data_IF_178073914922
#
_entry.id   IF_178073914922
#
_cell.length_a   1.000
_cell.length_b   1.000
_cell.length_c   1.000
_cell.angle_alpha   90.00
_cell.angle_beta   90.00
_cell.angle_gamma   90.00
#
_symmetry.space_group_name_H-M   'P 1'
#
loop_
_entity.id
_entity.type
_entity.pdbx_description
1 polymer ?
#
# COMPACT_ATOMS: atom_id res chain seq x y z
N UNK A 1 36.86 -4.96 5.25
CA UNK A 1 35.20 -5.29 4.89
C UNK A 1 35.43 -6.48 4.93
N UNK A 2 35.08 -7.23 5.66
CA UNK A 2 34.39 -8.82 5.42
C UNK A 2 32.55 -8.74 4.38
N UNK A 3 32.57 -9.41 3.18
CA UNK A 3 31.51 -9.37 2.72
C UNK A 3 30.75 -9.77 3.79
N UNK A 4 29.48 -9.34 4.12
CA UNK A 4 28.68 -10.01 4.84
C UNK A 4 27.38 -10.80 3.67
N UNK A 5 27.30 -12.17 4.12
CA UNK A 5 26.26 -12.91 3.56
C UNK A 5 25.00 -13.13 3.77
N UNK A 6 24.49 -11.80 3.16
CA UNK A 6 23.02 -11.03 3.48
C UNK A 6 21.70 -12.11 3.38
N UNK A 7 22.10 -13.05 2.66
CA UNK A 7 21.29 -14.88 2.50
C UNK A 7 20.59 -15.13 3.87
N UNK A 8 21.76 -15.18 4.18
CA UNK A 8 21.61 -16.35 5.67
C UNK A 8 21.48 -15.65 7.13
N UNK A 9 20.78 -14.03 6.99
CA UNK A 9 20.18 -13.15 7.84
C UNK A 9 18.76 -13.28 7.44
N UNK A 10 18.15 -14.07 8.02
CA UNK A 10 16.91 -14.41 8.20
C UNK A 10 16.27 -13.04 9.44
N UNK A 11 16.21 -12.21 8.84
CA UNK A 11 15.68 -11.05 9.08
C UNK A 11 14.52 -11.13 9.15
N UNK A 12 13.73 -11.13 10.23
CA UNK A 12 12.13 -11.25 10.68
C UNK A 12 12.05 -9.72 10.10
N UNK A 13 11.41 -9.68 8.71
CA UNK A 13 11.44 -7.91 8.49
C UNK A 13 9.80 -7.90 9.00
N UNK A 14 9.43 -6.66 9.49
CA UNK A 14 7.97 -6.16 9.71
C UNK A 14 7.73 -6.22 8.45
N UNK A 15 6.18 -6.44 8.60
CA UNK A 15 5.25 -6.60 7.14
C UNK A 15 4.01 -5.40 7.34
N UNK A 16 3.75 -5.22 6.25
CA UNK A 16 2.51 -4.34 6.15
C UNK A 16 1.15 -5.24 5.74
N UNK A 17 0.22 -5.36 6.26
CA UNK A 17 -1.32 -6.51 6.12
C UNK A 17 -1.63 -5.23 4.85
N UNK A 18 -2.33 -6.29 3.86
CA UNK A 18 -2.82 -5.42 2.49
C UNK A 18 -4.22 -5.16 2.84
N UNK A 19 -4.61 -5.31 4.28
CA UNK A 19 -5.96 -5.41 4.76
C UNK A 19 -7.03 -6.69 4.38
N UNK A 20 -6.48 -7.51 3.92
CA UNK A 20 -7.10 -8.92 3.32
C UNK A 20 -5.99 -10.32 4.04
N UNK A 21 -7.10 -10.99 4.69
CA UNK A 21 -6.19 -11.83 5.83
C UNK A 21 -5.51 -12.85 5.44
N UNK A 22 -6.77 -13.08 4.30
CA UNK A 22 -6.09 -14.59 3.06
C UNK A 22 -5.13 -14.13 1.90
N UNK A 23 -4.83 -13.18 1.62
CA UNK A 23 -3.62 -12.51 0.55
C UNK A 23 -2.49 -12.10 2.06
N UNK A 24 -2.42 -12.38 3.13
CA UNK A 24 -1.50 -11.70 3.96
C UNK A 24 -0.68 -13.16 4.06
N UNK A 25 -1.76 -13.88 4.63
CA UNK A 25 -1.65 -15.47 4.94
C UNK A 25 -0.55 -16.25 3.31
N UNK A 26 -1.03 -15.48 2.20
CA UNK A 26 -0.64 -15.90 1.43
C UNK A 26 0.70 -15.38 0.78
N UNK A 27 1.00 -14.27 0.85
CA UNK A 27 2.02 -13.21 1.37
C UNK A 27 3.12 -13.65 2.87
N UNK A 28 2.31 -14.38 3.28
CA UNK A 28 3.13 -14.83 4.69
C UNK A 28 3.43 -13.90 5.48
N UNK A 29 2.11 -12.94 5.67
CA UNK A 29 2.15 -12.26 6.76
C UNK A 29 1.71 -10.56 6.25
N UNK A 30 1.93 -10.61 5.14
CA UNK A 30 2.22 -9.19 4.14
C UNK A 30 3.01 -8.89 3.58
N UNK A 31 3.43 -7.69 3.30
CA UNK A 31 4.46 -6.72 2.21
C UNK A 31 5.52 -6.58 3.33
N UNK A 32 6.86 -7.00 3.10
CA UNK A 32 8.17 -6.95 3.40
C UNK A 32 8.83 -5.30 3.87
N UNK A 33 8.88 -4.44 4.52
CA UNK A 33 9.60 -3.69 4.70
C UNK A 33 11.07 -3.52 4.00
N UNK A 34 11.26 -2.67 3.53
CA UNK A 34 12.58 -1.89 3.05
C UNK A 34 12.94 -3.01 1.55
N UNK A 35 11.68 -3.39 0.83
CA UNK A 35 11.47 -4.23 -0.55
C UNK A 35 10.91 -3.74 -1.33
N UNK A 36 11.13 -4.09 -2.92
CA UNK A 36 10.54 -3.99 -4.10
C UNK A 36 9.41 -4.82 -4.25
N UNK A 37 8.52 -4.77 -4.56
CA UNK A 37 7.17 -5.84 -4.62
C UNK A 37 6.76 -5.57 -6.28
N UNK A 38 6.92 -6.47 -6.72
CA UNK A 38 6.09 -6.32 -8.34
C UNK A 38 4.89 -7.33 -8.62
N UNK A 39 3.55 -6.51 -9.15
CA UNK A 39 2.35 -7.24 -9.23
C UNK A 39 2.21 -7.32 -10.63
N UNK A 40 2.13 -8.43 -10.72
CA UNK A 40 2.07 -9.20 -12.21
C UNK A 40 0.67 -9.28 -12.53
N UNK A 41 0.07 -9.32 -13.69
CA UNK A 41 -1.28 -10.19 -13.92
C UNK A 41 -2.42 -9.54 -14.89
N UNK A 42 -2.85 -9.88 -15.15
CA UNK A 42 -3.91 -9.31 -16.78
C UNK A 42 -4.73 -8.09 -16.54
N UNK A 43 -5.21 -7.09 -17.41
CA UNK A 43 -5.87 -6.45 -17.00
C UNK A 43 -7.59 -6.37 -16.24
N UNK A 44 -7.93 -5.74 -15.39
CA UNK A 44 -9.01 -6.15 -14.14
C UNK A 44 -8.18 -7.22 -13.52
N UNK A 45 -7.42 -7.89 -12.97
CA UNK A 45 -6.74 -8.62 -12.31
C UNK A 45 -6.67 -8.38 -10.75
N UNK A 46 -7.19 -6.73 -10.49
CA UNK A 46 -7.09 -6.01 -9.00
C UNK A 46 -5.83 -5.41 -8.78
N UNK A 47 -4.64 -5.26 -9.93
CA UNK A 47 -3.36 -4.48 -9.44
C UNK A 47 -3.44 -2.86 -8.97
N UNK A 48 -4.13 -2.18 -9.81
CA UNK A 48 -4.49 -1.14 -9.62
C UNK A 48 -5.76 -1.26 -8.34
N UNK A 49 -6.07 -1.90 -8.13
CA UNK A 49 -7.37 -2.16 -6.64
C UNK A 49 -6.04 -2.20 -5.36
N UNK A 50 -5.58 -2.74 -5.87
CA UNK A 50 -4.47 -3.55 -4.48
C UNK A 50 -3.60 -2.34 -4.20
N UNK A 51 -3.30 -1.56 -5.38
CA UNK A 51 -2.17 -0.29 -4.97
C UNK A 51 -3.16 1.08 -4.17
N UNK A 52 -4.52 0.89 -4.74
CA UNK A 52 -5.43 1.88 -3.85
C UNK A 52 -5.62 1.33 -2.95
N UNK A 53 -5.56 0.58 -2.41
CA UNK A 53 -5.94 -0.19 -0.97
C UNK A 53 -4.53 -0.15 0.17
N UNK A 54 -3.44 -0.39 -0.83
CA UNK A 54 -2.55 0.34 0.04
C UNK A 54 -1.97 1.39 0.50
N UNK A 55 -2.22 2.42 -0.39
CA UNK A 55 -2.39 3.80 0.16
C UNK A 55 -3.53 3.76 1.69
N UNK A 56 -4.37 3.69 1.30
CA UNK A 56 -5.21 3.68 2.80
C UNK A 56 -4.63 3.43 4.08
N UNK A 57 -4.42 2.39 3.53
CA UNK A 57 -3.25 0.99 4.54
C UNK A 57 -2.54 1.88 5.48
N UNK A 58 -1.38 3.08 4.55
CA UNK A 58 -0.46 3.12 4.97
C UNK A 58 -0.87 4.42 5.59
N UNK A 59 -2.11 5.17 5.63
CA UNK A 59 -2.23 6.31 6.99
C UNK A 59 -3.07 5.67 7.96
N UNK A 60 -3.33 4.29 7.71
CA UNK A 60 -3.62 4.31 9.17
C UNK A 60 -2.57 3.83 10.05
N UNK A 61 -2.64 4.22 11.34
CA UNK A 61 -1.85 4.50 12.54
C UNK A 61 -1.61 2.76 12.79
N UNK A 62 -0.11 2.82 13.25
CA UNK A 62 0.49 1.37 13.64
C UNK A 62 -0.64 0.77 14.41
N UNK A 63 -1.30 0.94 15.23
CA UNK A 63 -2.56 0.52 16.35
C UNK A 63 -3.79 -0.28 15.19
N UNK A 64 -3.66 0.06 14.13
CA UNK A 64 -4.62 -0.71 13.13
C UNK A 64 -4.22 -1.38 12.21
N UNK A 65 -2.29 -1.46 12.20
CA UNK A 65 -1.78 -2.22 10.72
C UNK A 65 -1.23 -1.08 9.93
N UNK A 66 -1.01 -0.28 9.89
CA UNK A 66 -0.48 0.81 9.34
C UNK A 66 0.68 1.29 9.37
N UNK A 67 0.75 2.47 8.84
CA UNK A 67 2.24 2.93 9.13
C UNK A 67 2.12 4.60 9.66
N UNK A 68 1.00 4.80 9.29
CA UNK A 68 0.58 6.60 9.80
C UNK A 68 1.53 7.62 9.00
N UNK A 69 1.83 6.71 7.81
CA UNK A 69 2.56 7.60 6.75
C UNK A 69 1.70 7.98 5.78
N UNK A 70 2.66 9.15 4.89
CA UNK A 70 2.38 9.67 3.56
C UNK A 70 2.72 8.47 2.58
N UNK A 71 2.17 8.66 1.53
CA UNK A 71 2.67 7.58 0.04
C UNK A 71 2.93 8.32 -1.29
N UNK A 72 3.61 8.10 -2.19
CA UNK A 72 3.70 8.57 -3.76
C UNK A 72 2.71 7.90 -4.59
N UNK A 73 1.89 7.99 -5.47
CA UNK A 73 1.33 7.18 -6.46
C UNK A 73 1.65 7.75 -7.74
N UNK A 74 2.54 6.68 -8.53
CA UNK A 74 3.27 8.06 -9.54
C UNK A 74 1.99 6.87 -10.97
N UNK A 75 1.94 6.86 -11.83
CA UNK A 75 0.84 5.78 -13.03
C UNK A 75 1.61 6.40 -14.34
N UNK A 76 1.44 5.59 -15.56
CA UNK A 76 1.93 5.80 -16.71
C UNK A 76 0.74 5.48 -18.07
N UNK A 77 -0.64 4.32 -17.38
CA UNK A 77 -1.25 4.09 -18.66
C UNK A 77 -2.38 5.19 -18.33
N UNK A 78 -3.28 5.05 -17.07
CA UNK A 78 -4.52 5.38 -16.96
C UNK A 78 -4.58 6.57 -15.73
N UNK A 79 -5.75 7.52 -16.16
CA UNK A 79 -5.31 8.22 -14.59
C UNK A 79 -6.28 8.00 -13.43
N UNK A 80 -5.65 8.62 -12.21
CA UNK A 80 -5.77 8.15 -10.71
C UNK A 80 -7.38 7.86 -10.31
N UNK A 81 -7.65 6.76 -9.96
CA UNK A 81 -9.15 6.53 -10.26
C UNK A 81 -9.77 7.22 -8.36
N UNK A 82 -9.56 8.68 -8.47
CA UNK A 82 -10.09 9.60 -6.50
C UNK A 82 -11.41 9.04 -6.31
N UNK A 83 -12.14 8.80 -6.84
CA UNK A 83 -13.63 8.32 -6.95
C UNK A 83 -13.12 7.00 -6.15
N UNK A 84 -12.53 5.99 -6.28
CA UNK A 84 -12.39 4.79 -6.36
C UNK A 84 -11.63 4.89 -4.59
N UNK A 85 -10.51 5.25 -4.57
CA UNK A 85 -9.84 5.79 -3.44
C UNK A 85 -10.97 6.20 -2.52
N UNK A 86 -11.87 6.97 -2.92
CA UNK A 86 -12.56 7.90 -1.75
C UNK A 86 -14.03 6.72 -0.94
N UNK A 87 -13.91 5.96 -1.99
CA UNK A 87 -14.80 4.63 -1.62
C UNK A 87 -14.22 4.16 -0.63
N UNK A 88 -12.92 3.45 -0.91
CA UNK A 88 -12.14 2.60 0.29
C UNK A 88 -11.74 3.34 1.37
N UNK A 89 -11.83 4.86 1.43
CA UNK A 89 -11.31 5.38 2.29
C UNK A 89 -12.50 5.19 2.64
N UNK A 90 -13.86 5.90 2.80
CA UNK A 90 -14.93 5.97 3.45
C UNK A 90 -15.15 4.58 3.91
N UNK A 91 -15.38 3.30 3.05
CA UNK A 91 -14.91 2.08 4.00
C UNK A 91 -13.96 1.74 5.19
N UNK A 92 -12.98 2.46 5.30
CA UNK A 92 -11.62 2.50 6.42
C UNK A 92 -13.01 2.87 7.26
N UNK A 93 -12.99 3.92 7.24
CA UNK A 93 -13.60 5.57 8.24
C UNK A 93 -14.74 4.89 8.73
N UNK A 94 -15.60 3.47 7.81
CA UNK A 94 -16.85 3.26 8.93
C UNK A 94 -16.39 2.15 9.39
N UNK A 95 -15.16 2.10 9.37
CA UNK A 95 -14.77 0.58 10.07
C UNK A 95 -14.53 0.69 11.37
N UNK A 96 -13.43 2.17 11.02
CA UNK A 96 -12.74 2.45 12.55
C UNK A 96 -13.12 4.17 13.08
N UNK A 97 -14.03 4.53 13.38
CA UNK A 97 -15.13 5.78 13.42
C UNK A 97 -14.28 6.73 14.43
N UNK A 98 -13.60 5.94 15.32
CA UNK A 98 -12.69 6.70 16.55
C UNK A 98 -11.42 7.26 16.38
N UNK A 99 -11.09 6.86 14.73
CA UNK A 99 -9.95 7.91 14.27
C UNK A 99 -10.48 8.95 13.44
N UNK A 100 -10.21 9.57 14.36
CA UNK A 100 -10.52 11.41 14.59
C UNK A 100 -9.29 11.87 13.21
N UNK A 101 -8.40 11.37 12.97
CA UNK A 101 -7.52 11.90 11.97
C UNK A 101 -7.55 10.95 10.63
N UNK A 102 -8.29 10.39 10.36
CA UNK A 102 -8.46 9.15 8.70
C UNK A 102 -9.17 10.29 7.41
N UNK A 103 -8.39 11.68 7.40
CA UNK A 103 -8.96 12.07 6.23
C UNK A 103 -8.34 10.84 5.00
N UNK A 104 -9.05 10.01 4.21
CA UNK A 104 -8.60 9.31 2.97
C UNK A 104 -7.49 9.55 2.38
N UNK A 105 -8.04 10.63 2.17
CA UNK A 105 -7.65 11.30 0.63
C UNK A 105 -5.92 12.01 1.46
N UNK A 106 -5.91 12.56 2.35
CA UNK A 106 -4.93 13.75 2.81
C UNK A 106 -3.44 12.63 2.65
N UNK A 107 -2.42 13.36 2.73
CA UNK A 107 -1.41 12.35 2.37
C UNK A 107 -0.77 11.50 1.26
N UNK A 108 -1.67 12.34 -0.04
CA UNK A 108 -1.78 10.99 -1.07
C UNK A 108 -1.25 12.32 -1.61
N UNK A 109 0.74 11.54 -2.39
CA UNK A 109 0.95 12.49 -3.73
C UNK A 109 0.62 11.53 -4.99
N UNK A 110 0.12 12.01 -6.13
CA UNK A 110 -0.31 11.90 -7.11
C UNK A 110 0.45 12.25 -8.41
N UNK A 111 1.02 11.47 -9.04
CA UNK A 111 1.81 12.59 -10.28
C UNK A 111 2.00 11.68 -11.55
N UNK A 112 1.04 11.88 -12.82
CA UNK A 112 1.15 11.42 -14.07
C UNK A 112 3.06 10.92 -14.54
N UNK A 113 3.38 10.34 -15.12
CA UNK A 113 4.03 10.37 -16.09
C UNK A 113 3.56 10.50 -17.67
N UNK A 114 3.75 11.60 -17.42
CA UNK A 114 3.41 11.83 -19.22
C UNK A 114 5.28 11.84 -19.91
N UNK A 115 4.95 11.74 -21.06
CA UNK A 115 5.89 11.09 -21.99
C UNK A 115 6.68 12.71 -21.93
N UNK A 116 8.05 12.73 -21.81
CA UNK A 116 8.64 13.99 -22.10
C UNK A 116 8.20 14.29 -22.97
N UNK A 117 7.84 15.88 -23.95
CA UNK A 117 7.71 15.69 -25.19
C UNK A 117 8.78 16.58 -25.91
#
# INVERSE_FOLDING_TARGET
MTPQNLILLSLSTPKLSIGCPILDDCLGGGIPYNSIIELVGESGSGKTQLCLQLRVIAQLPPSHDGLGGSSVYIFTKFNFSFRRLQQLGNLYHASYPNLIRLEPLEDIYVHGVHDAQ
#
